data_IF_619158207865
#
_entry.id   IF_619158207865
#
_cell.length_a   1.000
_cell.length_b   1.000
_cell.length_c   1.000
_cell.angle_alpha   90.00
_cell.angle_beta   90.00
_cell.angle_gamma   90.00
#
_symmetry.space_group_name_H-M   'P 1'
#
loop_
_entity.id
_entity.type
_entity.pdbx_description
1 polymer ?
#
# COMPACT_ATOMS: atom_id res chain seq x y z
N UNK A 1 2.04 -16.45 -8.15
CA UNK A 1 3.02 -15.98 -7.11
C UNK A 1 2.33 -15.19 -5.95
N UNK A 2 2.70 -15.31 -5.08
CA UNK A 2 2.64 -14.90 -3.57
C UNK A 2 3.68 -13.72 -2.90
N UNK A 3 3.48 -12.33 -2.72
CA UNK A 3 3.96 -11.52 -2.02
C UNK A 3 4.04 -11.50 -0.81
N UNK A 4 4.76 -11.22 0.50
CA UNK A 4 4.56 -10.92 1.82
C UNK A 4 5.65 -10.09 1.73
N UNK A 5 4.68 -8.42 2.30
CA UNK A 5 5.86 -7.56 2.30
C UNK A 5 5.54 -7.31 4.02
N UNK A 6 6.24 -6.59 4.97
CA UNK A 6 6.34 -6.91 6.26
C UNK A 6 6.76 -5.09 6.45
N UNK A 7 6.13 -3.94 6.84
CA UNK A 7 6.17 -3.02 7.29
C UNK A 7 6.63 -1.80 6.20
N UNK A 8 6.04 -2.27 4.60
CA UNK A 8 6.70 -1.75 3.68
C UNK A 8 6.18 -0.32 3.42
N UNK A 9 6.47 0.74 3.31
CA UNK A 9 5.85 1.84 3.29
C UNK A 9 5.34 1.99 1.61
N UNK A 10 4.54 1.17 0.77
CA UNK A 10 4.49 0.94 -0.29
C UNK A 10 3.07 2.51 -1.14
N UNK A 11 3.04 3.54 -0.38
CA UNK A 11 2.55 4.73 -1.08
C UNK A 11 3.30 5.32 -0.25
N UNK A 12 4.89 5.00 0.09
CA UNK A 12 5.67 6.24 0.87
C UNK A 12 5.60 6.43 2.43
N UNK A 13 6.23 7.25 2.84
CA UNK A 13 6.43 7.88 4.21
C UNK A 13 6.86 9.02 4.55
N UNK A 14 6.11 10.04 5.49
CA UNK A 14 6.16 11.05 5.76
C UNK A 14 7.67 11.70 6.04
N UNK A 15 8.60 10.44 6.93
CA UNK A 15 9.55 10.85 7.21
C UNK A 15 10.98 10.36 6.44
N UNK A 16 10.68 10.29 4.95
CA UNK A 16 11.76 10.21 4.56
C UNK A 16 11.33 11.45 3.46
N UNK A 17 11.02 12.47 3.97
CA UNK A 17 11.44 13.96 3.71
C UNK A 17 12.72 14.57 4.85
N UNK A 18 12.97 13.91 5.86
CA UNK A 18 13.91 14.20 6.81
C UNK A 18 15.30 13.48 6.08
N UNK A 19 14.82 12.64 6.02
CA UNK A 19 16.45 12.06 5.77
C UNK A 19 17.11 12.44 3.95
N UNK A 20 18.32 11.91 3.76
CA UNK A 20 18.93 12.58 2.46
C UNK A 20 19.32 10.80 2.03
N UNK A 21 19.15 11.54 0.61
CA UNK A 21 19.66 10.52 -0.27
C UNK A 21 19.11 10.17 -1.46
N UNK A 22 19.22 9.01 -1.95
CA UNK A 22 18.27 8.95 -3.29
C UNK A 22 17.30 8.01 -2.80
N UNK A 23 17.56 7.05 -1.80
CA UNK A 23 16.68 5.98 -1.28
C UNK A 23 15.98 6.48 -0.70
N UNK A 24 16.14 7.63 -0.05
CA UNK A 24 15.20 8.66 1.10
C UNK A 24 14.10 9.22 0.11
N UNK A 25 14.33 10.10 -1.35
CA UNK A 25 13.86 10.33 -1.89
C UNK A 25 12.58 9.59 -3.15
N UNK A 26 13.14 8.30 -2.91
CA UNK A 26 12.61 7.30 -4.13
C UNK A 26 11.58 6.88 -2.98
N UNK A 27 11.51 7.00 -1.50
CA UNK A 27 10.46 6.51 -0.62
C UNK A 27 9.44 7.58 0.23
N UNK A 28 9.14 8.98 -0.43
CA UNK A 28 8.48 10.06 -0.23
C UNK A 28 7.24 9.67 -0.97
N UNK A 29 6.55 10.15 0.26
CA UNK A 29 4.94 9.86 -0.65
C UNK A 29 4.39 10.46 -2.10
N UNK A 30 4.05 9.88 -2.83
CA UNK A 30 3.19 10.50 -3.70
C UNK A 30 4.45 10.67 -4.68
N UNK A 31 5.83 10.23 -4.27
CA UNK A 31 6.60 10.31 -5.42
C UNK A 31 6.52 9.36 -6.91
N UNK A 32 7.30 9.76 -8.16
CA UNK A 32 6.74 8.91 -9.15
C UNK A 32 7.26 7.50 -9.38
N UNK A 33 8.83 6.98 -8.65
CA UNK A 33 8.68 6.26 -8.25
C UNK A 33 7.82 4.87 -7.74
N UNK A 34 6.97 5.68 -6.30
CA UNK A 34 6.53 4.93 -5.45
C UNK A 34 4.65 4.81 -6.65
N UNK A 35 4.67 5.78 -7.22
CA UNK A 35 3.50 5.72 -8.15
C UNK A 35 3.68 4.90 -9.06
N UNK A 36 4.95 4.22 -9.97
CA UNK A 36 5.17 3.79 -10.62
C UNK A 36 5.22 2.60 -10.14
N UNK A 37 5.03 1.61 -9.46
CA UNK A 37 5.51 0.55 -8.42
C UNK A 37 3.96 0.29 -8.42
N UNK A 38 2.75 0.92 -8.76
CA UNK A 38 1.04 0.76 -8.03
C UNK A 38 1.13 0.46 -9.20
N UNK A 39 1.46 0.42 -10.36
CA UNK A 39 0.88 0.44 -12.13
C UNK A 39 1.65 -1.16 -12.47
N UNK A 40 1.71 -2.59 -11.82
CA UNK A 40 2.40 -3.51 -12.28
C UNK A 40 1.19 -4.62 -12.25
N UNK A 41 0.60 -4.93 -13.33
CA UNK A 41 -0.93 -6.02 -13.82
C UNK A 41 -0.13 -7.56 -13.02
N UNK A 42 0.76 -7.30 -12.43
CA UNK A 42 1.50 -8.60 -12.10
C UNK A 42 -0.30 -9.56 -11.61
N UNK A 43 -0.76 -10.97 -11.82
CA UNK A 43 -1.77 -11.68 -10.96
C UNK A 43 -0.83 -12.08 -9.94
N UNK A 44 -0.52 -11.35 -9.04
CA UNK A 44 0.16 -11.95 -7.66
C UNK A 44 -0.32 -11.53 -6.61
N UNK A 45 -0.78 -12.79 -5.62
CA UNK A 45 -1.00 -12.52 -4.22
C UNK A 45 -0.57 -11.87 -3.39
N UNK A 46 -0.75 -10.59 -2.74
CA UNK A 46 -0.42 -9.45 -2.30
C UNK A 46 -0.75 -9.73 -0.63
N UNK A 47 0.18 -9.99 0.56
CA UNK A 47 0.16 -9.83 1.97
C UNK A 47 0.60 -9.26 2.61
N UNK A 48 0.04 -8.10 3.07
CA UNK A 48 0.84 -6.77 3.73
C UNK A 48 0.81 -7.73 5.29
N UNK A 49 2.18 -7.75 5.80
CA UNK A 49 1.66 -7.29 7.67
C UNK A 49 2.49 -6.13 7.80
N UNK A 50 1.54 -5.70 8.65
CA UNK A 50 1.37 -4.28 8.80
C UNK A 50 1.07 -3.93 10.30
N UNK A 51 2.15 -2.87 11.09
CA UNK A 51 2.53 -2.44 12.19
C UNK A 51 1.01 -1.24 12.82
N UNK A 52 0.41 -1.58 13.63
CA UNK A 52 -0.78 -0.70 14.41
C UNK A 52 0.58 0.77 14.86
N UNK A 53 1.20 0.24 15.54
CA UNK A 53 2.28 1.22 16.52
C UNK A 53 3.89 1.32 15.85
N UNK A 54 3.69 1.21 14.33
CA UNK A 54 4.89 1.94 13.46
C UNK A 54 4.79 3.67 13.68
N UNK A 55 5.79 3.52 14.05
CA UNK A 55 6.61 5.29 14.26
C UNK A 55 7.41 5.72 12.60
N UNK A 56 7.38 4.92 11.57
CA UNK A 56 8.60 5.19 10.88
C UNK A 56 7.99 5.01 9.50
N UNK A 57 6.89 4.38 9.22
CA UNK A 57 5.80 4.52 8.09
C UNK A 57 4.52 5.22 8.11
N UNK A 58 4.60 6.38 7.97
CA UNK A 58 3.09 7.22 8.41
C UNK A 58 2.92 8.00 7.09
N UNK A 59 1.60 7.88 6.60
CA UNK A 59 0.78 7.18 7.67
C UNK A 59 0.44 5.70 7.50
N UNK A 60 -0.06 5.21 8.48
CA UNK A 60 -0.43 3.53 8.35
C UNK A 60 -0.87 2.95 7.25
N UNK A 61 -1.90 3.70 7.02
CA UNK A 61 -2.49 3.21 5.32
C UNK A 61 -1.40 2.77 4.26
N UNK A 62 0.07 3.56 4.73
CA UNK A 62 0.96 3.67 3.59
C UNK A 62 1.10 1.84 3.64
N UNK A 63 1.06 1.16 4.73
CA UNK A 63 1.85 0.09 4.94
C UNK A 63 1.07 -1.14 3.90
N UNK A 64 -0.06 -0.57 3.15
CA UNK A 64 -0.90 -1.74 2.80
C UNK A 64 -1.11 -1.37 1.65
N UNK A 65 -1.31 -2.16 0.79
CA UNK A 65 -2.01 -2.14 -0.94
C UNK A 65 -3.70 -2.62 -0.52
N UNK A 66 -4.11 -1.85 -1.86
CA UNK A 66 -5.44 -1.67 -1.43
C UNK A 66 -5.96 -3.31 -2.30
N UNK A 67 -5.31 -3.96 -2.77
CA UNK A 67 -5.58 -5.29 -3.63
C UNK A 67 -5.10 -6.52 -2.63
N UNK A 68 -4.10 -5.82 -1.18
CA UNK A 68 -3.54 -6.91 -0.41
C UNK A 68 -4.18 -7.22 0.44
N UNK A 69 -4.30 -8.58 1.11
CA UNK A 69 -4.53 -9.39 2.61
C UNK A 69 -3.97 -8.25 3.45
N UNK A 70 -4.50 -7.59 4.43
CA UNK A 70 -3.58 -6.92 5.42
C UNK A 70 -3.77 -7.99 6.76
N UNK A 71 -3.01 -8.04 7.30
CA UNK A 71 -2.43 -8.75 8.55
C UNK A 71 -1.78 -7.33 9.70
N UNK A 72 -2.48 -7.16 10.46
CA UNK A 72 -2.29 -6.04 11.66
C UNK A 72 -2.11 -7.09 12.77
N UNK A 73 -0.69 -6.15 13.29
CA UNK A 73 0.32 -6.44 14.20
C UNK A 73 -0.06 -5.59 15.47
N UNK A 74 -0.60 -5.64 16.68
CA UNK A 74 -0.43 -4.07 18.04
C UNK A 74 0.61 -4.58 18.72
N UNK A 75 0.78 -3.93 19.23
CA UNK A 75 2.34 -3.36 20.41
C UNK A 75 3.89 -3.60 19.82
N UNK A 76 3.85 -3.69 18.70
CA UNK A 76 5.13 -4.09 17.73
C UNK A 76 5.41 -2.79 16.95
N UNK A 77 6.29 -2.77 17.57
CA UNK A 77 7.29 -1.23 16.68
C UNK A 77 7.61 -1.45 15.25
N UNK A 78 8.22 -0.95 14.19
CA UNK A 78 8.80 -1.05 13.01
C UNK A 78 9.61 -2.29 12.80
N UNK A 79 11.02 -1.83 13.72
CA UNK A 79 11.84 -2.88 13.82
C UNK A 79 11.60 -4.36 14.20
N UNK A 80 10.86 -3.98 15.26
CA UNK A 80 10.49 -5.20 16.34
C UNK A 80 9.97 -6.32 15.09
N UNK A 81 8.60 -5.80 13.92
CA UNK A 81 8.09 -6.55 13.39
C UNK A 81 8.83 -7.92 12.62
N UNK A 82 10.53 -7.53 12.29
CA UNK A 82 11.48 -8.09 11.92
C UNK A 82 11.95 -9.53 12.62
N UNK A 83 12.18 -9.03 13.93
CA UNK A 83 12.34 -10.12 15.24
C UNK A 83 11.64 -10.58 16.25
N UNK A 84 10.11 -10.67 15.90
CA UNK A 84 8.75 -10.77 16.97
C UNK A 84 8.54 -12.02 15.99
N UNK A 85 8.62 -12.93 17.66
CA UNK A 85 7.97 -14.19 17.40
C UNK A 85 6.50 -14.82 16.79
N UNK A 86 5.45 -13.81 16.96
CA UNK A 86 4.34 -13.85 16.89
C UNK A 86 4.24 -13.25 15.19
N UNK A 87 4.96 -12.97 14.48
CA UNK A 87 5.26 -12.37 13.31
C UNK A 87 5.93 -13.18 12.78
N UNK A 88 6.75 -14.21 13.27
CA UNK A 88 7.69 -15.26 12.52
C UNK A 88 6.79 -16.47 12.23
N UNK A 89 5.54 -16.80 13.40
CA UNK A 89 4.56 -17.65 13.56
C UNK A 89 3.62 -17.32 12.70
N UNK A 90 3.14 -15.90 12.39
CA UNK A 90 2.29 -15.96 11.24
C UNK A 90 2.77 -16.11 10.19
N UNK A 91 4.31 -15.42 9.80
CA UNK A 91 4.56 -15.79 8.54
C UNK A 91 4.45 -17.01 7.90
N UNK A 92 5.24 -18.11 8.63
CA UNK A 92 5.28 -19.77 8.12
C UNK A 92 3.28 -20.35 8.32
N UNK A 93 2.53 -19.63 8.92
CA UNK A 93 1.18 -19.93 8.75
C UNK A 93 0.74 -19.56 7.40
N UNK A 94 1.00 -18.59 7.29
CA UNK A 94 0.87 -17.68 5.71
C UNK A 94 1.49 -18.18 4.34
N UNK A 95 3.09 -18.45 4.97
CA UNK A 95 3.65 -19.35 3.67
C UNK A 95 2.99 -20.42 3.17
N UNK A 96 2.14 -21.38 4.70
CA UNK A 96 1.77 -23.04 4.52
C UNK A 96 0.73 -23.46 3.81
N UNK A 97 0.15 -21.99 3.55
CA UNK A 97 -1.46 -22.15 3.09
C UNK A 97 -1.20 -21.75 1.53
N UNK A 98 -2.28 -22.81 0.70
CA UNK A 98 -2.44 -22.58 -0.76
C UNK A 98 -2.46 -21.56 -1.38
N UNK A 99 -2.25 -21.04 -2.63
CA UNK A 99 -2.08 -20.04 -3.51
C UNK A 99 -3.53 -19.85 -3.51
N UNK A 100 -4.14 -18.61 -3.39
CA UNK A 100 -5.37 -18.49 -3.91
C UNK A 100 -4.96 -17.91 -5.48
N UNK A 101 -6.18 -18.82 -5.85
CA UNK A 101 -5.65 -17.99 -7.49
C UNK A 101 -6.50 -16.80 -7.78
N UNK A 102 -5.44 -15.93 -8.32
CA UNK A 102 -5.88 -14.31 -8.38
C UNK A 102 -6.68 -14.21 -9.22
N UNK A 103 -7.75 -13.45 -8.80
CA UNK A 103 -8.42 -12.75 -9.94
C UNK A 103 -7.79 -11.31 -9.88
N UNK A 104 -7.53 -11.59 -11.52
CA UNK A 104 -7.06 -10.30 -12.09
C UNK A 104 -7.33 -8.46 -11.42
N UNK A 105 -6.31 -8.17 -11.03
CA UNK A 105 -6.76 -6.82 -10.30
C UNK A 105 -7.90 -5.87 -11.06
N UNK A 106 -8.96 -5.56 -10.44
CA UNK A 106 -9.89 -4.68 -11.22
C UNK A 106 -8.76 -3.05 -11.55
N UNK A 107 -8.56 -2.83 -11.85
CA UNK A 107 -7.86 -1.47 -12.47
C UNK A 107 -9.07 -0.75 -11.95
N UNK A 108 -9.21 0.19 -10.97
CA UNK A 108 -10.28 1.46 -10.27
C UNK A 108 -9.39 2.21 -11.62
N UNK A 109 -10.27 2.80 -12.99
CA UNK A 109 -9.75 3.58 -13.33
C UNK A 109 -10.47 4.59 -12.89
N UNK A 110 -9.72 5.66 -12.84
CA UNK A 110 -10.41 7.32 -12.09
C UNK A 110 -11.44 7.43 -12.76
N UNK A 111 -12.80 7.48 -12.42
CA UNK A 111 -13.86 7.90 -12.80
C UNK A 111 -13.64 9.57 -12.98
N UNK A 112 -13.93 9.55 -14.52
CA UNK A 112 -13.93 11.07 -15.21
C UNK A 112 -14.69 11.81 -14.67
N UNK A 113 -14.61 13.01 -14.36
CA UNK A 113 -15.20 14.14 -13.88
C UNK A 113 -14.87 14.88 -15.51
N UNK A 114 -15.95 14.06 -15.77
CA UNK A 114 -16.46 15.26 -17.28
C UNK A 114 -17.91 15.35 -16.86
N UNK A 115 -18.86 16.31 -17.42
CA UNK A 115 -19.88 16.86 -17.39
C UNK A 115 -21.00 16.63 -16.29
N UNK A 116 -20.21 18.01 -15.30
CA UNK A 116 -21.71 19.38 -14.85
C UNK A 116 -21.43 20.73 -15.19
N UNK A 117 -21.25 20.57 -16.54
CA UNK A 117 -21.31 22.32 -17.19
C UNK A 117 -22.44 22.16 -18.38
N UNK A 118 -23.37 21.89 -18.35
CA UNK A 118 -24.28 22.09 -19.54
C UNK A 118 -25.53 22.00 -19.01
N UNK A 119 -25.98 23.21 -18.03
CA UNK A 119 -27.62 23.69 -17.62
C UNK A 119 -27.49 25.16 -17.65
N UNK A 120 -26.92 25.75 -17.78
CA UNK A 120 -27.32 27.76 -17.63
C UNK A 120 -27.26 28.21 -19.24
N UNK A 121 -28.16 27.83 -19.90
CA UNK A 121 -28.36 29.40 -20.93
C UNK A 121 -29.92 29.44 -21.00
N UNK A 122 -30.15 30.43 -20.48
CA UNK A 122 -31.09 31.84 -21.12
C UNK A 122 -32.84 31.37 -21.10
N UNK A 123 -33.32 32.25 -19.66
CA UNK A 123 -34.59 33.20 -19.60
C UNK A 123 -34.33 34.65 -19.75
N UNK A 124 -33.89 35.61 -20.75
CA UNK A 124 -34.21 36.93 -20.78
C UNK A 124 -35.43 37.12 -21.24
N UNK A 125 -36.59 37.33 -21.17
CA UNK A 125 -37.63 38.33 -21.73
C UNK A 125 -38.31 38.65 -20.25
#
# INVERSE_FOLDING_TARGET
ARVITIDTPHHGTVFAHYAHGENSRQMRRACDYVRSLAESEEPVEFICFASQHDNLVVPRDSQVLACAEAIWFEKIGHLAMMASDDVLAKLIDVVARPLKQSSPLRANAPQSIADKDAGLSLARQ
#
